data_IF_093145615212
#
_entry.id   IF_093145615212
#
_cell.length_a   1.000
_cell.length_b   1.000
_cell.length_c   1.000
_cell.angle_alpha   90.00
_cell.angle_beta   90.00
_cell.angle_gamma   90.00
#
_symmetry.space_group_name_H-M   'P 1'
#
loop_
_entity.id
_entity.type
_entity.pdbx_description
1 polymer ?
#
# COMPACT_ATOMS: atom_id res chain seq x y z
N UNK A 1 8.05 -16.91 -2.14
CA UNK A 1 8.53 -15.37 -1.87
C UNK A 1 8.99 -14.53 -3.38
N UNK A 2 8.22 -13.41 -3.63
CA UNK A 2 8.33 -12.47 -4.57
C UNK A 2 9.43 -11.31 -3.87
N UNK A 3 10.04 -10.81 -5.06
CA UNK A 3 10.62 -9.95 -4.50
C UNK A 3 10.87 -8.94 -5.68
N UNK A 4 10.04 -7.87 -5.10
CA UNK A 4 10.68 -5.89 -6.12
C UNK A 4 11.98 -5.72 -5.32
N UNK A 5 12.50 -5.16 -7.03
CA UNK A 5 13.95 -4.98 -7.26
C UNK A 5 14.08 -2.95 -7.05
N UNK A 6 13.36 -3.00 -6.20
CA UNK A 6 12.89 -1.19 -5.77
C UNK A 6 11.78 -0.77 -5.97
N UNK A 7 11.89 0.09 -6.96
CA UNK A 7 10.17 0.78 -7.50
C UNK A 7 8.95 -0.57 -7.92
N UNK A 8 7.94 -0.18 -7.36
CA UNK A 8 7.19 -1.14 -7.73
C UNK A 8 6.64 -1.62 -8.86
N UNK A 9 7.01 -2.40 -10.06
CA UNK A 9 6.75 -2.55 -11.26
C UNK A 9 5.42 -3.02 -11.75
N UNK A 10 5.40 -2.14 -13.18
CA UNK A 10 4.17 -3.49 -13.27
C UNK A 10 3.85 -4.58 -12.78
N UNK A 11 4.66 -5.56 -13.58
CA UNK A 11 4.44 -6.88 -13.98
C UNK A 11 4.78 -7.18 -12.67
N UNK A 12 5.31 -6.96 -11.67
CA UNK A 12 5.24 -7.28 -10.47
C UNK A 12 3.99 -7.45 -9.66
N UNK A 13 3.78 -5.78 -9.66
CA UNK A 13 2.27 -5.65 -9.57
C UNK A 13 0.96 -6.17 -9.43
N UNK A 14 1.01 -6.76 -11.19
CA UNK A 14 -0.33 -7.31 -11.86
C UNK A 14 0.08 -9.01 -11.51
N UNK A 15 1.04 -9.74 -11.88
CA UNK A 15 1.62 -10.94 -10.89
C UNK A 15 0.85 -11.13 -9.40
N UNK A 16 1.65 -10.13 -8.74
CA UNK A 16 0.84 -10.13 -7.36
C UNK A 16 -0.36 -10.06 -7.33
N UNK A 17 -1.07 -9.18 -8.07
CA UNK A 17 -2.77 -9.46 -7.78
C UNK A 17 -3.42 -10.38 -8.67
N UNK A 18 -2.78 -11.05 -9.73
CA UNK A 18 -3.78 -12.40 -10.59
C UNK A 18 -3.55 -13.40 -9.38
N UNK A 19 -2.08 -13.49 -9.10
CA UNK A 19 -1.79 -14.62 -7.78
C UNK A 19 -2.84 -14.90 -6.24
N UNK A 20 -3.33 -13.42 -6.09
CA UNK A 20 -3.86 -12.99 -5.09
C UNK A 20 -5.61 -13.60 -5.59
N UNK A 21 -6.00 -13.25 -6.54
CA UNK A 21 -7.18 -13.43 -7.08
C UNK A 21 -7.25 -14.92 -7.22
N UNK A 22 -6.53 -15.64 -7.85
CA UNK A 22 -6.93 -17.03 -8.37
C UNK A 22 -6.61 -17.98 -7.04
N UNK A 23 -5.77 -17.40 -5.78
CA UNK A 23 -5.35 -18.45 -4.87
C UNK A 23 -6.07 -18.14 -3.63
N UNK A 24 -6.36 -16.58 -3.17
CA UNK A 24 -7.37 -16.34 -2.41
C UNK A 24 -6.10 -16.13 -0.99
N UNK A 25 -4.54 -15.86 -1.29
CA UNK A 25 -3.86 -16.26 -0.57
C UNK A 25 -3.54 -14.86 0.42
N UNK A 26 -3.23 -14.68 1.64
CA UNK A 26 -3.04 -13.76 2.08
C UNK A 26 -1.40 -12.94 1.61
N UNK A 27 -1.47 -11.81 1.20
CA UNK A 27 -0.43 -11.00 0.86
C UNK A 27 0.46 -10.52 2.50
N UNK A 28 1.69 -10.71 2.63
CA UNK A 28 2.40 -10.16 3.17
C UNK A 28 3.84 -9.04 2.55
N UNK A 29 3.95 -7.82 3.17
CA UNK A 29 4.41 -6.87 2.65
C UNK A 29 5.69 -7.30 3.96
N UNK A 30 6.91 -7.56 3.53
CA UNK A 30 8.55 -7.00 4.12
C UNK A 30 9.32 -5.99 3.74
N UNK A 31 8.74 -5.06 4.38
CA UNK A 31 9.21 -3.30 3.98
C UNK A 31 10.43 -3.09 5.41
N UNK A 32 10.89 -2.43 4.22
CA UNK A 32 11.73 -1.51 5.66
C UNK A 32 11.20 -0.31 6.02
N UNK A 33 12.40 0.39 7.09
CA UNK A 33 11.72 0.87 8.25
C UNK A 33 12.19 2.54 7.95
N UNK A 34 11.88 3.06 6.46
CA UNK A 34 11.73 4.12 6.38
C UNK A 34 10.70 5.01 5.44
N UNK A 35 10.46 5.99 4.88
CA UNK A 35 9.76 6.22 4.21
C UNK A 35 9.77 5.88 2.81
N UNK A 36 10.39 5.25 2.26
CA UNK A 36 10.23 5.16 1.19
C UNK A 36 10.00 3.67 1.14
N UNK A 37 10.35 2.59 2.02
CA UNK A 37 9.63 1.33 2.14
C UNK A 37 8.05 1.52 2.09
N UNK A 38 7.54 2.62 3.22
CA UNK A 38 6.45 3.20 3.59
C UNK A 38 5.62 3.36 2.10
N UNK A 39 6.33 3.90 1.52
CA UNK A 39 5.87 4.48 -0.47
C UNK A 39 5.45 3.28 -0.97
N UNK A 40 6.03 2.71 -1.00
CA UNK A 40 6.26 1.38 -1.58
C UNK A 40 4.87 -0.04 -1.46
N UNK A 41 5.03 0.26 0.11
CA UNK A 41 4.05 -0.37 0.74
C UNK A 41 2.18 0.16 -0.06
N UNK A 42 2.55 1.69 0.15
CA UNK A 42 0.94 2.40 -0.19
C UNK A 42 1.13 2.10 -2.19
N UNK A 43 2.27 1.99 -2.45
CA UNK A 43 1.94 1.87 -4.20
C UNK A 43 1.40 0.13 -4.45
N UNK A 44 2.12 -0.75 -3.42
CA UNK A 44 1.62 -2.25 -3.84
C UNK A 44 -0.24 -2.54 -3.40
N UNK A 45 -0.22 -1.33 -2.42
CA UNK A 45 -1.72 -2.07 -1.70
C UNK A 45 -2.69 -0.64 -1.99
N UNK A 46 -2.31 0.28 -2.65
CA UNK A 46 -3.67 0.79 -3.07
C UNK A 46 -3.34 1.85 -4.53
N UNK A 47 -2.25 1.83 -5.26
CA UNK A 47 -2.03 1.68 -6.29
C UNK A 47 -1.07 3.12 -6.53
N UNK A 48 -1.13 3.81 -7.72
CA UNK A 48 0.11 4.71 -8.05
C UNK A 48 -0.52 5.90 -8.63
N UNK A 49 -0.50 6.66 -7.84
CA UNK A 49 -1.28 8.55 -8.58
C UNK A 49 -0.95 8.85 -10.32
N UNK A 50 -0.31 8.14 -10.94
CA UNK A 50 0.34 8.29 -12.27
C UNK A 50 -0.29 7.04 -13.09
N UNK A 51 -0.95 6.28 -12.38
CA UNK A 51 -1.35 4.88 -12.81
C UNK A 51 -2.91 4.97 -12.59
N UNK A 52 -3.80 5.77 -12.33
CA UNK A 52 -5.11 5.71 -11.93
C UNK A 52 -5.97 4.59 -12.55
N UNK A 53 -6.03 4.63 -13.65
CA UNK A 53 -6.98 3.85 -14.68
C UNK A 53 -6.70 2.45 -13.93
N UNK A 54 -5.57 1.80 -14.16
CA UNK A 54 -4.69 0.47 -14.28
C UNK A 54 -4.71 0.08 -12.48
N UNK A 55 -4.92 0.96 -11.72
CA UNK A 55 -4.84 0.20 -9.86
C UNK A 55 -5.88 -0.55 -9.74
N UNK A 56 -6.94 -0.95 -10.66
CA UNK A 56 -7.93 -1.79 -10.06
C UNK A 56 -7.12 -3.34 -10.62
N UNK A 57 -6.69 -3.05 -11.53
CA UNK A 57 -5.89 -4.39 -11.76
C UNK A 57 -4.18 -4.47 -11.52
N UNK A 58 -4.04 -3.69 -10.88
CA UNK A 58 -2.27 -3.16 -10.40
C UNK A 58 -2.45 -3.60 -8.68
N UNK A 59 -2.83 -3.09 -8.16
CA UNK A 59 -3.46 -2.38 -6.46
C UNK A 59 -3.85 -3.85 -6.04
N UNK A 60 -3.05 -4.64 -4.83
CA UNK A 60 -3.46 -5.76 -4.29
C UNK A 60 -4.04 -5.28 -2.97
N UNK A 61 -5.22 -6.02 -2.63
CA UNK A 61 -6.54 -5.75 -1.42
C UNK A 61 -5.26 -6.54 -0.35
N UNK A 62 -5.64 -5.94 1.25
CA UNK A 62 -5.24 -7.21 2.07
C UNK A 62 -4.05 -7.49 2.44
N UNK A 63 -3.27 -6.32 2.00
CA UNK A 63 -1.86 -6.86 2.25
C UNK A 63 -1.42 -6.63 3.54
N UNK A 64 -0.70 -7.47 4.58
CA UNK A 64 -0.68 -7.34 5.48
C UNK A 64 1.38 -6.60 6.06
N UNK A 65 1.12 -5.45 6.09
CA UNK A 65 2.73 -4.93 6.60
C UNK A 65 3.30 -5.81 7.77
N UNK A 66 5.00 -6.56 7.15
CA UNK A 66 5.53 -7.09 8.50
C UNK A 66 6.66 -6.61 7.91
N UNK A 67 7.64 -6.45 9.35
CA UNK A 67 8.93 -6.05 8.84
C UNK A 67 9.15 -5.81 10.51
N UNK A 68 11.18 -5.13 10.47
CA UNK A 68 11.29 -3.86 11.05
C UNK A 68 10.45 -2.80 11.89
N UNK A 69 9.80 -3.22 12.93
CA UNK A 69 9.36 -1.79 13.45
C UNK A 69 10.10 -0.70 14.45
N UNK A 70 10.30 0.29 14.41
CA UNK A 70 10.71 1.33 15.65
C UNK A 70 10.75 0.49 16.75
N UNK A 71 9.60 -0.21 17.23
CA UNK A 71 9.93 -0.43 18.93
C UNK A 71 10.82 -1.87 18.84
N UNK A 72 10.89 -2.56 17.45
CA UNK A 72 11.83 -3.70 17.47
C UNK A 72 13.34 -3.13 17.64
N UNK A 73 13.54 -1.73 16.88
CA UNK A 73 14.68 -1.34 17.02
C UNK A 73 15.25 -0.83 18.30
N UNK A 74 14.32 0.08 19.11
CA UNK A 74 14.86 0.05 20.14
C UNK A 74 14.46 -0.26 21.10
N UNK A 75 14.16 -1.82 21.69
CA UNK A 75 13.97 -2.61 22.71
C UNK A 75 15.00 -3.78 22.23
N UNK A 76 15.70 -3.98 21.52
CA UNK A 76 16.32 -4.81 20.58
C UNK A 76 18.05 -4.24 20.71
N UNK A 77 18.37 -4.25 22.02
CA UNK A 77 19.66 -3.88 22.25
C UNK A 77 20.90 -4.72 21.41
N UNK A 78 20.53 -5.67 20.53
CA UNK A 78 20.79 -6.61 19.66
C UNK A 78 21.10 -5.80 18.12
N UNK A 79 20.08 -4.38 18.03
CA UNK A 79 20.30 -4.15 16.80
C UNK A 79 21.84 -3.17 16.61
N UNK A 80 22.19 -3.60 16.09
CA UNK A 80 23.63 -2.64 15.40
C UNK A 80 23.35 -1.25 15.29
N UNK A 81 24.07 -0.13 15.95
CA UNK A 81 23.44 1.09 15.83
C UNK A 81 24.14 1.80 14.22
N UNK A 82 25.36 1.23 13.94
CA UNK A 82 25.77 1.41 12.63
C UNK A 82 24.57 1.59 11.54
N UNK A 83 23.01 1.14 11.44
CA UNK A 83 22.64 0.60 10.45
C UNK A 83 20.67 1.66 10.96
N UNK A 84 20.85 2.03 11.74
CA UNK A 84 19.69 3.29 12.34
C UNK A 84 20.34 4.42 11.70
N UNK A 85 19.96 5.12 11.64
CA UNK A 85 19.96 6.79 11.00
C UNK A 85 18.57 7.78 11.30
N UNK A 86 19.30 8.63 11.56
CA UNK A 86 17.70 9.72 11.63
C UNK A 86 17.09 9.93 10.63
N UNK A 87 15.87 9.84 10.74
CA UNK A 87 14.88 10.18 9.53
C UNK A 87 15.01 11.49 9.03
N UNK A 88 15.52 11.88 7.73
CA UNK A 88 15.66 13.27 7.48
C UNK A 88 14.33 13.37 6.93
N UNK A 89 14.58 15.42 7.09
CA UNK A 89 13.17 15.80 6.72
C UNK A 89 12.26 15.57 5.72
N UNK A 90 13.08 15.53 4.34
CA UNK A 90 12.49 15.34 3.11
C UNK A 90 12.11 13.49 3.51
N UNK A 91 11.89 13.17 4.14
CA UNK A 91 11.58 11.55 4.07
C UNK A 91 9.99 11.82 5.30
N UNK A 92 10.19 12.68 6.38
CA UNK A 92 9.28 13.41 7.13
C UNK A 92 7.75 13.94 6.30
N UNK A 93 8.39 14.66 4.99
CA UNK A 93 7.61 15.32 4.47
C UNK A 93 6.80 13.72 3.57
N UNK A 94 7.64 13.20 3.44
CA UNK A 94 6.88 11.89 2.26
C UNK A 94 6.20 11.15 3.37
N UNK A 95 6.50 10.37 4.53
CA UNK A 95 5.41 10.50 5.46
C UNK A 95 3.83 10.96 5.77
N UNK A 96 3.98 12.49 6.31
CA UNK A 96 3.02 13.19 6.00
C UNK A 96 1.94 13.58 4.85
N UNK A 97 2.66 13.60 3.83
CA UNK A 97 1.72 13.48 2.51
C UNK A 97 1.27 11.97 2.41
N UNK A 98 1.58 10.93 2.84
CA UNK A 98 1.10 9.56 2.54
C UNK A 98 0.56 9.55 3.63
N UNK A 99 0.00 9.87 5.11
CA UNK A 99 -0.87 10.24 5.84
C UNK A 99 -2.21 10.94 5.48
N UNK A 100 -1.66 12.45 5.64
CA UNK A 100 -2.83 13.35 5.05
C UNK A 100 -3.68 12.74 3.53
N UNK A 101 -3.37 11.93 3.34
CA UNK A 101 -4.41 11.56 1.71
C UNK A 101 -6.24 11.41 2.16
N UNK A 102 -7.00 12.00 2.35
CA UNK A 102 -8.01 12.44 3.01
C UNK A 102 -8.95 11.07 2.53
N UNK A 103 -8.90 10.64 0.98
CA UNK A 103 -9.48 9.47 0.26
C UNK A 103 -9.33 7.87 0.85
N UNK A 104 -7.98 7.91 1.68
CA UNK A 104 -7.39 6.92 2.20
C UNK A 104 -7.29 6.55 4.18
N UNK A 105 -8.20 7.70 4.44
CA UNK A 105 -7.84 7.96 6.14
C UNK A 105 -8.93 6.64 6.59
N UNK A 106 -10.11 6.04 5.60
CA UNK A 106 -10.79 4.84 6.12
C UNK A 106 -10.09 3.62 5.84
N UNK A 107 -9.20 3.50 4.77
CA UNK A 107 -8.60 2.17 3.86
C UNK A 107 -7.82 1.78 4.94
N UNK A 108 -6.45 2.59 5.08
CA UNK A 108 -5.68 2.51 5.88
C UNK A 108 -5.49 2.02 7.38
N UNK A 109 -5.56 0.92 7.58
CA UNK A 109 -5.61 0.02 8.62
C UNK A 109 -4.68 0.97 9.73
N UNK A 110 -5.28 1.17 10.97
CA UNK A 110 -4.74 1.79 12.10
C UNK A 110 -3.41 1.35 12.61
N UNK A 111 -2.84 0.03 12.47
CA UNK A 111 -1.96 -0.06 13.10
C UNK A 111 -0.36 0.38 11.71
N UNK A 112 -1.38 0.37 10.31
CA UNK A 112 -0.16 1.49 9.65
C UNK A 112 0.27 2.62 10.04
N UNK A 113 -1.00 3.21 10.43
CA UNK A 113 -0.91 4.90 10.78
C UNK A 113 -0.06 5.20 12.55
N UNK A 114 -0.62 3.86 13.37
CA UNK A 114 0.24 4.10 14.29
C UNK A 114 1.86 3.78 14.24
N UNK A 115 2.17 2.82 13.65
CA UNK A 115 3.78 2.72 12.80
C UNK A 115 4.12 3.66 12.29
N UNK A 116 4.02 4.25 11.71
CA UNK A 116 4.21 5.75 10.41
C UNK A 116 4.08 7.06 11.84
N UNK A 117 3.04 7.09 12.47
CA UNK A 117 3.71 8.18 13.64
C UNK A 117 4.45 7.42 14.48
N UNK A 118 4.85 6.21 15.02
CA UNK A 118 5.99 5.75 15.76
C UNK A 118 7.36 6.17 15.08
N UNK A 119 7.83 6.03 13.54
CA UNK A 119 8.75 6.47 12.36
C UNK A 119 8.84 7.95 13.04
N UNK A 120 7.79 8.84 12.22
CA UNK A 120 7.79 10.46 12.97
C UNK A 120 7.99 10.77 14.15
N UNK A 121 7.57 10.50 15.16
CA UNK A 121 7.68 10.52 16.96
C UNK A 121 9.47 10.12 16.84
N UNK A 122 9.94 9.26 16.94
CA UNK A 122 11.30 8.41 16.96
C UNK A 122 12.35 9.27 15.69
N UNK A 123 11.81 9.77 15.11
CA UNK A 123 12.85 10.42 13.66
C UNK A 123 13.59 9.18 13.53
N UNK A 124 13.69 8.00 13.88
CA UNK A 124 14.77 6.88 13.21
C UNK A 124 14.23 6.12 12.08
N UNK A 125 15.07 6.03 11.10
CA UNK A 125 14.95 4.86 10.16
C UNK A 125 16.09 3.56 10.05
N UNK A 126 15.83 2.83 9.55
CA UNK A 126 16.49 1.28 9.68
C UNK A 126 16.10 0.34 8.20
N UNK A 127 17.48 0.36 7.89
CA UNK A 127 17.59 -0.99 6.78
C UNK A 127 17.49 -2.62 6.66
N UNK A 128 16.65 -3.22 6.60
CA UNK A 128 16.60 -5.06 6.89
C UNK A 128 18.00 -5.18 6.59
N UNK A 129 18.90 -4.77 6.20
CA UNK A 129 20.31 -5.26 6.10
C UNK A 129 21.52 -5.08 7.67
N UNK A 130 20.39 -3.95 8.45
CA UNK A 130 20.50 -3.77 9.40
C UNK A 130 21.22 -5.39 10.74
N UNK A 131 20.05 -6.23 10.68
CA UNK A 131 19.88 -7.51 11.04
C UNK A 131 21.16 -8.69 10.43
N UNK A 132 21.53 -8.36 9.31
CA UNK A 132 22.42 -9.32 8.58
C UNK A 132 23.62 -8.83 9.48
N UNK A 133 24.14 -7.64 9.68
CA UNK A 133 25.52 -7.23 10.17
C UNK A 133 25.71 -8.32 11.61
N UNK A 134 25.32 -9.30 12.20
CA UNK A 134 24.93 -9.82 13.73
C UNK A 134 25.47 -11.19 13.43
N UNK A 135 25.01 -12.41 12.42
CA UNK A 135 25.25 -13.67 11.84
C UNK A 135 23.73 -13.66 11.25
N UNK A 136 24.38 -14.78 10.03
CA UNK A 136 23.01 -15.04 9.29
C UNK A 136 21.69 -15.76 9.72
N UNK A 137 21.93 -16.66 11.24
CA UNK A 137 20.95 -16.74 11.54
C UNK A 137 20.01 -16.21 13.01
N UNK A 138 20.42 -14.21 12.84
CA UNK A 138 19.95 -14.05 13.52
C UNK A 138 18.57 -13.26 12.67
N UNK A 139 18.31 -12.90 11.26
CA UNK A 139 17.88 -12.52 10.64
C UNK A 139 16.55 -13.35 9.84
N UNK A 140 16.89 -14.93 9.83
CA UNK A 140 16.12 -16.10 9.85
C UNK A 140 15.20 -16.55 11.14
N UNK A 141 15.92 -16.04 12.23
CA UNK A 141 15.12 -15.84 13.77
C UNK A 141 14.17 -14.68 14.00
N UNK A 142 14.45 -13.40 13.58
CA UNK A 142 13.45 -12.49 13.81
C UNK A 142 12.39 -12.63 12.50
N UNK A 143 12.86 -12.99 11.13
CA UNK A 143 11.63 -12.51 10.31
C UNK A 143 10.77 -14.17 10.63
N UNK A 144 11.13 -15.19 10.84
CA UNK A 144 10.58 -16.00 11.45
C UNK A 144 9.46 -16.06 12.63
N UNK A 145 9.95 -15.09 13.81
CA UNK A 145 9.43 -15.03 14.70
C UNK A 145 8.06 -13.71 14.53
N UNK A 146 9.01 -12.71 13.67
CA UNK A 146 7.77 -11.75 12.89
C UNK A 146 6.44 -12.36 12.20
N UNK A 147 6.54 -13.52 11.75
CA UNK A 147 6.00 -14.03 10.76
C UNK A 147 5.33 -14.74 11.74
N UNK A 148 5.61 -15.73 12.56
CA UNK A 148 5.10 -16.16 13.96
C UNK A 148 4.07 -15.15 14.56
N UNK A 149 4.15 -14.55 14.86
CA UNK A 149 3.81 -13.01 15.40
C UNK A 149 2.52 -12.98 14.68
N UNK A 150 2.76 -12.57 13.37
CA UNK A 150 1.67 -12.33 12.19
C UNK A 150 0.51 -13.35 11.72
N UNK A 151 1.03 -14.78 11.98
CA UNK A 151 0.28 -15.51 11.99
C UNK A 151 -0.85 -15.65 12.99
N UNK A 152 -0.05 -15.43 14.54
CA UNK A 152 -1.34 -16.05 15.69
C UNK A 152 -1.93 -14.94 16.04
N UNK A 153 -1.56 -13.13 15.40
CA UNK A 153 -2.90 -12.66 15.91
C UNK A 153 -4.01 -12.45 14.92
N UNK A 154 -3.89 -13.65 13.48
CA UNK A 154 -4.69 -14.18 12.76
C UNK A 154 -6.33 -14.77 12.94
N UNK A 155 -5.38 -15.78 13.98
CA UNK A 155 -6.05 -17.25 14.32
C UNK A 155 -7.15 -16.32 15.15
N UNK A 156 -6.92 -15.13 15.88
CA UNK A 156 -7.95 -14.50 16.76
C UNK A 156 -8.99 -13.38 16.33
N UNK A 157 -8.85 -13.71 14.58
CA UNK A 157 -9.83 -12.49 13.98
C UNK A 157 -10.33 -13.43 13.06
N UNK A 158 -11.72 -14.00 12.66
CA UNK A 158 -12.41 -14.94 11.42
C UNK A 158 -12.91 -13.88 10.70
N UNK A 159 -11.66 -14.18 9.36
CA UNK A 159 -12.11 -13.40 8.30
C UNK A 159 -12.98 -14.24 7.70
N UNK A 160 -14.11 -13.99 7.48
CA UNK A 160 -15.66 -14.80 6.59
C UNK A 160 -15.12 -13.72 5.30
N UNK A 161 -15.60 -14.82 4.44
CA UNK A 161 -15.74 -14.23 2.76
C UNK A 161 -16.56 -13.18 2.76
N UNK A 162 -17.66 -13.15 3.40
CA UNK A 162 -18.62 -11.60 3.26
C UNK A 162 -17.79 -10.37 3.85
N UNK A 163 -16.95 -10.85 4.42
CA UNK A 163 -15.80 -9.33 4.76
C UNK A 163 -15.31 -9.04 3.83
N UNK A 164 -14.57 -9.64 2.90
CA UNK A 164 -13.78 -9.65 2.35
C UNK A 164 -14.07 -8.98 0.42
N UNK A 165 -15.54 -9.52 0.25
CA UNK A 165 -16.64 -8.85 -0.73
C UNK A 165 -16.38 -7.67 -0.36
N UNK A 166 -16.74 -7.14 1.09
CA UNK A 166 -17.20 -5.58 2.06
C UNK A 166 -16.27 -5.01 1.23
N UNK A 167 -14.70 -5.14 1.72
CA UNK A 167 -13.78 -4.63 1.50
C UNK A 167 -13.38 -4.74 0.04
N UNK A 168 -13.29 -5.25 -0.67
CA UNK A 168 -13.48 -5.21 -2.14
C UNK A 168 -13.91 -4.20 -2.85
N UNK A 169 -15.69 -3.93 -2.43
CA UNK A 169 -16.60 -3.19 -3.36
C UNK A 169 -16.23 -1.93 -2.52
N UNK A 170 -15.94 -1.40 -0.76
CA UNK A 170 -15.64 -0.36 -0.70
C UNK A 170 -14.02 0.45 -1.07
N UNK A 171 -13.04 -0.91 -1.70
CA UNK A 171 -12.04 -0.05 -2.32
C UNK A 171 -12.41 0.40 -4.23
N UNK A 172 -13.06 -0.84 -4.80
CA UNK A 172 -13.19 -0.12 -5.68
C UNK A 172 -14.66 1.45 -5.62
N UNK A 173 -15.18 1.41 -4.88
CA UNK A 173 -15.89 2.44 -4.57
C UNK A 173 -14.92 3.79 -3.98
N UNK A 174 -14.25 3.56 -3.37
CA UNK A 174 -12.94 4.31 -3.20
C UNK A 174 -12.56 4.92 -4.42
N UNK A 175 -11.40 4.00 -5.26
CA UNK A 175 -10.57 4.02 -6.75
C UNK A 175 -11.41 4.75 -7.90
N UNK A 176 -12.85 4.48 -7.47
CA UNK A 176 -14.24 5.76 -8.60
C UNK A 176 -14.16 6.59 -7.64
N UNK A 177 -14.30 6.86 -6.28
CA UNK A 177 -14.18 8.37 -5.75
C UNK A 177 -13.10 9.20 -5.91
N UNK A 178 -12.25 8.57 -6.16
CA UNK A 178 -10.55 9.14 -6.52
C UNK A 178 -10.11 9.07 -7.45
N UNK A 179 -10.56 8.63 -8.84
CA UNK A 179 -10.63 9.28 -10.47
C UNK A 179 -11.66 10.20 -10.58
N UNK A 180 -12.64 10.14 -9.37
CA UNK A 180 -13.40 11.35 -10.01
C UNK A 180 -12.71 12.35 -9.06
N UNK A 181 -12.27 13.08 -8.12
CA UNK A 181 -11.52 14.16 -7.28
C UNK A 181 -10.30 13.98 -8.14
N UNK A 182 -9.78 13.49 -9.31
CA UNK A 182 -8.41 13.68 -9.96
C UNK A 182 -9.10 14.37 -11.78
N UNK A 183 -10.31 14.19 -11.70
CA UNK A 183 -10.78 14.29 -13.08
C UNK A 183 -11.04 15.92 -13.08
N UNK A 184 -11.55 16.42 -11.60
CA UNK A 184 -11.50 17.53 -11.45
C UNK A 184 -10.42 18.55 -11.52
N UNK A 185 -9.51 17.59 -11.00
CA UNK A 185 -8.08 18.96 -11.16
C UNK A 185 -7.29 18.68 -12.57
N UNK A 186 -7.23 17.98 -13.19
CA UNK A 186 -6.91 17.66 -14.37
C UNK A 186 -7.53 18.43 -15.68
N UNK A 187 -9.29 18.86 -14.99
CA UNK A 187 -9.88 20.13 -15.94
C UNK A 187 -9.99 20.98 -15.95
N UNK A 188 -8.61 21.46 -14.72
CA UNK A 188 -8.74 22.79 -14.36
C UNK A 188 -7.00 23.34 -14.96
N UNK A 189 -6.54 22.14 -15.77
CA UNK A 189 -4.93 22.25 -15.61
C UNK A 189 -5.14 22.08 -17.78
N UNK A 190 -6.57 22.02 -18.51
CA UNK A 190 -6.16 21.80 -19.61
C UNK A 190 -7.33 22.21 -20.28
N UNK A 191 -6.81 23.68 -20.50
CA UNK A 191 -7.15 24.68 -21.83
C UNK A 191 -6.10 24.81 -22.35
N UNK A 192 -5.86 23.19 -23.87
CA UNK A 192 -4.81 23.28 -24.36
C UNK A 192 -5.36 21.96 -24.91
N UNK A 193 -6.13 22.10 -26.23
CA UNK A 193 -6.56 20.98 -26.62
C UNK A 193 -5.06 20.04 -27.42
N UNK A 194 -5.73 18.79 -27.47
CA UNK A 194 -5.15 17.93 -28.63
C UNK A 194 -5.31 16.62 -28.12
N UNK A 195 -5.74 16.02 -28.93
CA UNK A 195 -6.28 14.22 -29.06
C UNK A 195 -7.63 13.70 -28.39
N UNK A 196 -8.65 14.62 -29.21
CA UNK A 196 -9.83 13.94 -29.57
C UNK A 196 -8.99 13.17 -31.54
N UNK A 197 -8.64 12.11 -31.16
CA UNK A 197 -8.90 10.92 -32.32
C UNK A 197 -8.43 9.75 -31.86
N UNK A 198 -9.18 8.49 -32.38
CA UNK A 198 -8.64 6.79 -32.28
C UNK A 198 -8.97 6.21 -30.85
N UNK A 199 -9.69 5.86 -30.69
CA UNK A 199 -10.42 4.50 -31.36
C UNK A 199 -11.50 4.14 -30.87
N UNK A 200 -12.49 3.94 -31.68
CA UNK A 200 -14.13 2.90 -31.38
C UNK A 200 -13.38 1.90 -31.59
N UNK A 201 -13.24 0.66 -30.95
CA UNK A 201 -14.18 -0.52 -31.34
C UNK A 201 -14.34 -1.17 -29.58
N UNK A 202 -15.84 -2.03 -29.05
CA UNK A 202 -16.20 -2.84 -28.86
C UNK A 202 -15.25 -3.08 -27.16
N UNK A 203 -16.05 -3.10 -26.31
CA UNK A 203 -16.85 -3.97 -25.35
C UNK A 203 -17.98 -3.68 -24.93
N UNK A 204 -19.12 -3.80 -25.21
CA UNK A 204 -20.10 -4.54 -24.00
C UNK A 204 -20.77 -3.66 -23.32
N UNK A 205 -21.56 -3.13 -23.71
CA UNK A 205 -23.07 -1.86 -23.12
C UNK A 205 -23.38 -3.25 -21.83
N UNK A 206 -23.61 -2.84 -20.83
CA UNK A 206 -24.55 -2.77 -19.76
C UNK A 206 -24.89 -1.25 -18.99
N UNK A 207 -26.07 -1.03 -19.16
CA UNK A 207 -26.96 -0.19 -18.39
C UNK A 207 -26.35 0.99 -17.51
N UNK A 208 -26.40 1.89 -18.48
CA UNK A 208 -26.06 3.30 -18.05
C UNK A 208 -27.19 4.44 -18.10
N UNK A 209 -28.22 3.76 -17.77
CA UNK A 209 -29.78 5.10 -17.81
C UNK A 209 -30.58 4.70 -16.83
N UNK A 210 -30.41 4.49 -15.21
CA UNK A 210 -30.76 4.63 -13.91
C UNK A 210 -29.84 5.27 -12.94
N UNK A 211 -29.15 6.54 -13.53
CA UNK A 211 -28.28 7.01 -12.36
C UNK A 211 -28.54 8.57 -12.69
N UNK A 212 -29.19 9.08 -13.92
CA UNK A 212 -29.54 10.46 -14.65
C UNK A 212 -30.48 11.04 -13.72
N UNK A 213 -31.28 10.52 -12.94
CA UNK A 213 -32.52 11.51 -12.20
C UNK A 213 -32.30 11.97 -10.91
N UNK A 214 -31.57 11.66 -10.42
CA UNK A 214 -30.97 12.09 -9.23
C UNK A 214 -30.10 12.85 -8.69
N UNK A 215 -29.26 13.82 -9.26
CA UNK A 215 -28.85 14.83 -9.22
C UNK A 215 -29.59 16.47 -9.49
N UNK A 216 -30.80 16.66 -9.79
CA UNK A 216 -31.24 17.73 -9.63
C UNK A 216 -32.35 17.67 -8.73
N UNK A 217 -32.46 17.69 -7.58
CA UNK A 217 -33.47 18.25 -6.34
C UNK A 217 -33.02 18.00 -4.89
#
# INVERSE_FOLDING_TARGET
>A
MITGHGDPDIATRASLKRLQVQTDLFVYALMDLDAFGVQMLFTYAFGSINMSYDNLGLAVQNIHWIGMFTMDLIDDEKVSSVHISLLPYSERRILHMLMDQEYLEDIIPPYWKERIQQILFYGIKGSMEALHSKLFGHTCTFVKQVIERSLKNKKTGSCNLLSRVVERQKYNALVDRWMRCHHKHLTWTSNLDWCSFLFQTSIARVDSDLCFSQCLK
#
